data_IF_762798023725
#
_entry.id   IF_762798023725
#
_cell.length_a   1.000
_cell.length_b   1.000
_cell.length_c   1.000
_cell.angle_alpha   90.00
_cell.angle_beta   90.00
_cell.angle_gamma   90.00
#
_symmetry.space_group_name_H-M   'P 1'
#
loop_
_entity.id
_entity.type
_entity.pdbx_description
1 polymer ?
#
# COMPACT_ATOMS: atom_id res chain seq x y z
N UNK A 1 -1.76 15.33 -19.63
CA UNK A 1 -1.78 15.64 -21.19
C UNK A 1 -3.80 14.95 -20.83
N UNK A 2 -3.47 13.63 -19.97
CA UNK A 2 -4.18 12.65 -20.04
C UNK A 2 -4.84 12.18 -18.98
N UNK A 3 -4.71 13.36 -18.06
CA UNK A 3 -4.94 13.19 -16.14
C UNK A 3 -4.73 11.42 -15.99
N UNK A 4 -3.87 10.82 -16.58
CA UNK A 4 -3.39 9.50 -16.01
C UNK A 4 -2.39 9.87 -14.68
N UNK A 5 -2.19 9.13 -13.69
CA UNK A 5 -1.40 9.19 -12.84
C UNK A 5 -0.16 7.42 -12.62
N UNK A 6 0.50 7.66 -12.78
CA UNK A 6 1.11 6.00 -12.61
C UNK A 6 1.95 6.02 -11.21
N UNK A 7 1.06 4.65 -10.20
CA UNK A 7 1.71 4.91 -9.14
C UNK A 7 3.03 3.36 -8.89
N UNK A 8 3.75 3.85 -8.38
CA UNK A 8 4.78 3.49 -8.69
C UNK A 8 5.35 2.25 -7.05
N UNK A 9 5.29 1.00 -7.67
CA UNK A 9 4.82 0.19 -6.32
C UNK A 9 6.49 -0.75 -6.30
N UNK A 10 6.82 -0.29 -4.64
CA UNK A 10 7.84 -1.17 -4.62
C UNK A 10 7.52 -2.82 -4.12
N UNK A 11 8.78 -3.48 -4.77
CA UNK A 11 8.68 -5.26 -4.33
C UNK A 11 9.70 -5.69 -3.60
N UNK A 12 9.36 -6.52 -2.74
CA UNK A 12 10.75 -7.68 -2.21
C UNK A 12 11.59 -7.73 -2.99
N UNK A 13 13.19 -8.16 -2.47
CA UNK A 13 14.37 -8.71 -3.32
C UNK A 13 14.10 -9.95 -3.88
N UNK A 14 12.63 -10.70 -3.39
CA UNK A 14 12.45 -12.14 -4.57
C UNK A 14 11.83 -11.65 -5.37
N UNK A 15 11.25 -10.63 -6.19
CA UNK A 15 10.21 -10.55 -6.95
C UNK A 15 11.42 -9.45 -8.35
N UNK A 16 12.51 -8.86 -7.37
CA UNK A 16 12.73 -7.39 -8.13
C UNK A 16 14.41 -7.15 -7.58
N UNK A 17 15.17 -6.68 -8.30
CA UNK A 17 16.36 -5.80 -8.04
C UNK A 17 16.44 -4.37 -7.56
N UNK A 18 14.83 -3.58 -8.16
CA UNK A 18 14.71 -2.53 -8.23
C UNK A 18 13.93 -1.95 -7.64
N UNK A 19 13.74 -1.08 -6.36
CA UNK A 19 12.70 -0.49 -5.44
C UNK A 19 12.48 -1.28 -4.62
N UNK A 20 13.16 -1.78 -3.63
CA UNK A 20 12.88 -3.26 -2.99
C UNK A 20 12.17 -2.72 -1.55
N UNK A 21 11.86 -1.35 -0.88
CA UNK A 21 11.46 -0.95 -0.04
C UNK A 21 10.52 0.38 -0.42
N UNK A 22 9.59 0.84 0.07
CA UNK A 22 8.56 1.51 0.01
C UNK A 22 8.85 3.06 0.26
N UNK A 23 10.34 2.70 1.40
CA UNK A 23 10.98 4.48 0.89
C UNK A 23 12.15 4.78 0.07
N UNK A 24 12.26 3.80 -0.72
CA UNK A 24 12.82 3.56 -2.04
C UNK A 24 11.89 4.25 -3.41
N UNK A 25 10.38 3.89 -3.12
CA UNK A 25 9.32 4.52 -4.25
C UNK A 25 8.88 6.00 -3.49
N UNK A 26 8.98 6.43 -2.71
CA UNK A 26 8.91 7.73 -1.74
C UNK A 26 10.64 8.50 -2.67
N UNK A 27 11.10 8.19 -2.24
CA UNK A 27 12.73 8.62 -2.59
C UNK A 27 12.62 9.31 -4.28
N UNK A 28 12.36 7.87 -5.02
CA UNK A 28 12.07 7.75 -6.33
C UNK A 28 11.20 9.07 -6.73
N UNK A 29 9.87 9.11 -6.02
CA UNK A 29 8.77 10.11 -6.68
C UNK A 29 9.17 11.39 -6.26
N UNK A 30 9.79 11.73 -5.29
CA UNK A 30 10.28 12.83 -4.67
C UNK A 30 11.24 13.56 -5.17
N UNK A 31 12.32 12.97 -5.87
CA UNK A 31 13.45 13.33 -6.66
C UNK A 31 13.23 14.12 -8.23
N UNK A 32 11.86 13.01 -8.43
CA UNK A 32 11.19 13.27 -10.34
C UNK A 32 10.45 14.14 -10.07
N UNK A 33 9.87 14.73 -8.58
CA UNK A 33 9.09 15.87 -8.50
C UNK A 33 7.96 16.16 -9.66
N UNK A 34 6.98 14.99 -10.50
CA UNK A 34 6.32 15.10 -11.55
C UNK A 34 4.86 14.80 -11.17
N UNK A 35 4.10 15.64 -11.40
CA UNK A 35 2.72 15.81 -10.34
C UNK A 35 1.96 13.96 -11.23
N UNK A 36 2.14 13.86 -12.26
CA UNK A 36 1.63 12.53 -12.85
C UNK A 36 2.54 10.92 -12.25
N UNK A 37 3.24 11.62 -11.44
CA UNK A 37 4.08 10.02 -10.53
C UNK A 37 3.18 10.18 -8.89
N UNK A 38 3.37 8.92 -8.70
CA UNK A 38 2.55 8.84 -7.07
C UNK A 38 3.33 7.38 -6.55
N UNK A 39 3.04 7.06 -5.24
CA UNK A 39 3.44 5.64 -5.06
C UNK A 39 1.76 4.82 -4.65
N UNK A 40 1.96 3.63 -4.94
CA UNK A 40 1.07 2.64 -4.48
C UNK A 40 1.91 1.91 -3.33
N UNK A 41 1.44 1.89 -2.31
CA UNK A 41 2.07 1.19 -1.01
C UNK A 41 1.24 0.21 -0.84
N UNK A 42 1.88 -0.81 -0.57
CA UNK A 42 2.09 -2.36 -0.66
C UNK A 42 2.54 -2.50 0.71
N UNK A 43 1.25 -3.15 1.74
CA UNK A 43 1.40 -3.59 2.81
C UNK A 43 2.48 -4.85 2.90
N UNK A 44 2.76 -5.70 1.94
CA UNK A 44 3.29 -6.83 2.39
C UNK A 44 4.81 -6.49 2.15
N UNK A 45 5.23 -5.58 1.39
CA UNK A 45 5.95 -4.93 1.03
C UNK A 45 6.94 -4.22 2.15
N UNK A 46 6.11 -3.75 3.40
CA UNK A 46 6.72 -2.53 4.40
C UNK A 46 6.89 -3.63 4.83
N UNK A 47 5.68 -4.72 5.08
CA UNK A 47 6.02 -5.75 6.31
C UNK A 47 7.43 -6.69 6.21
N UNK A 48 7.60 -6.83 5.02
CA UNK A 48 8.82 -7.70 4.35
C UNK A 48 10.19 -7.31 4.50
N UNK A 49 10.16 -5.76 4.51
CA UNK A 49 11.52 -5.10 4.60
C UNK A 49 11.34 -4.27 5.94
N UNK A 50 10.69 -4.49 7.08
CA UNK A 50 10.30 -4.01 8.33
C UNK A 50 10.27 -2.91 8.37
N UNK A 51 9.48 -1.79 7.82
CA UNK A 51 9.44 -0.61 7.34
C UNK A 51 8.23 -0.44 8.61
N UNK A 52 8.24 0.92 8.66
CA UNK A 52 7.18 1.30 9.65
C UNK A 52 6.29 2.46 8.57
N UNK A 53 5.05 2.65 9.04
CA UNK A 53 4.17 3.52 8.73
C UNK A 53 4.48 4.90 8.68
N UNK A 54 5.02 4.88 10.30
CA UNK A 54 5.17 6.28 11.02
C UNK A 54 5.83 7.35 10.24
N UNK A 55 7.00 6.03 8.91
CA UNK A 55 8.55 6.69 8.85
C UNK A 55 7.68 7.85 7.55
N UNK A 56 6.76 7.08 7.12
CA UNK A 56 6.14 7.83 5.80
C UNK A 56 5.07 8.86 6.29
N UNK A 57 4.44 9.53 7.19
CA UNK A 57 3.58 10.03 7.55
C UNK A 57 3.82 12.18 6.56
N UNK A 58 4.87 12.12 6.47
CA UNK A 58 4.89 13.47 5.58
C UNK A 58 5.08 13.12 4.46
N UNK A 59 4.53 12.30 3.89
CA UNK A 59 4.64 11.58 2.23
C UNK A 59 3.98 11.06 2.05
N UNK A 60 2.43 11.03 3.09
CA UNK A 60 1.46 10.35 2.59
C UNK A 60 0.62 11.13 1.19
N UNK A 61 0.98 12.34 1.02
CA UNK A 61 0.57 13.14 -0.22
C UNK A 61 0.67 12.59 -1.40
N UNK A 62 1.59 11.70 -1.70
CA UNK A 62 2.37 10.82 -2.73
C UNK A 62 1.31 9.64 -2.79
N UNK A 63 0.50 9.13 -2.36
CA UNK A 63 0.05 8.36 -2.09
C UNK A 63 -1.40 8.30 -3.29
N UNK A 64 -1.58 6.97 -4.04
CA UNK A 64 -2.63 7.23 -5.13
C UNK A 64 -3.57 6.15 -5.05
N UNK A 65 -2.81 5.14 -4.47
CA UNK A 65 -3.56 3.71 -4.14
C UNK A 65 -3.13 3.12 -2.96
N UNK A 66 -3.57 1.95 -2.24
CA UNK A 66 -3.32 1.17 -1.10
C UNK A 66 -3.04 -0.41 -1.35
N UNK A 67 -2.36 -1.24 -1.23
CA UNK A 67 -2.80 -2.13 -1.24
C UNK A 67 -2.32 -3.23 -0.01
N UNK A 68 -3.80 -3.53 0.75
CA UNK A 68 -3.98 -4.60 1.69
C UNK A 68 -3.29 -6.05 1.59
N UNK A 69 -2.39 -6.39 1.50
CA UNK A 69 -1.13 -7.36 1.19
C UNK A 69 -0.72 -8.30 2.20
N UNK A 70 -0.01 -9.53 2.15
CA UNK A 70 0.93 -10.37 2.92
C UNK A 70 1.55 -10.53 2.32
N UNK A 71 3.10 -10.92 3.53
CA UNK A 71 4.59 -11.05 2.83
C UNK A 71 3.68 -12.56 1.91
N UNK A 72 4.53 -12.82 0.94
CA UNK A 72 4.29 -13.90 -0.24
C UNK A 72 2.34 -14.09 -0.89
N UNK A 73 2.00 -13.20 -0.74
CA UNK A 73 0.86 -12.72 -1.00
C UNK A 73 -0.26 -14.22 -0.28
N UNK A 74 -0.22 -13.85 1.09
CA UNK A 74 -0.74 -15.06 1.82
C UNK A 74 -2.00 -14.63 2.29
N UNK A 75 -3.27 -15.48 2.44
CA UNK A 75 -4.11 -14.64 3.28
C UNK A 75 -4.41 -14.08 4.75
N UNK A 76 -5.32 -12.77 4.01
CA UNK A 76 -5.09 -11.19 4.85
C UNK A 76 -5.17 -11.68 6.13
N UNK A 77 -4.39 -11.19 7.14
CA UNK A 77 -4.13 -11.42 8.69
C UNK A 77 -4.66 -10.11 8.85
N UNK A 78 -5.30 -10.36 10.30
CA UNK A 78 -6.01 -8.85 11.13
C UNK A 78 -4.49 -8.17 12.02
N UNK A 79 -4.23 -7.08 11.40
CA UNK A 79 -3.00 -6.37 12.00
C UNK A 79 -3.49 -5.15 12.50
N UNK A 80 -2.17 -4.78 13.43
CA UNK A 80 -2.36 -3.54 14.04
C UNK A 80 -2.33 -2.43 12.85
N UNK A 81 -1.41 -2.75 12.13
CA UNK A 81 -0.78 -2.18 11.18
C UNK A 81 -2.40 -1.38 10.09
N UNK A 82 -2.98 -2.21 9.60
CA UNK A 82 -4.49 -1.71 9.04
C UNK A 82 -4.98 -0.44 9.57
N UNK A 83 -5.30 -0.87 11.12
CA UNK A 83 -5.97 0.53 11.45
C UNK A 83 -5.27 2.03 11.81
N UNK A 84 -3.54 1.50 11.98
CA UNK A 84 -3.28 2.75 12.26
C UNK A 84 -2.88 3.32 10.36
N UNK A 85 -2.99 2.52 9.49
CA UNK A 85 -3.00 3.28 8.08
C UNK A 85 -4.50 3.52 8.22
N UNK A 86 -5.74 3.07 8.54
CA UNK A 86 -6.89 3.77 7.97
C UNK A 86 -6.70 5.04 9.07
N UNK A 87 -6.23 5.39 10.31
CA UNK A 87 -6.29 6.34 11.00
C UNK A 87 -5.53 8.00 10.20
N UNK A 88 -3.84 6.94 9.13
CA UNK A 88 -3.35 7.89 8.36
C UNK A 88 -4.06 8.58 7.32
N UNK A 89 -4.39 7.36 6.89
CA UNK A 89 -5.34 7.72 5.54
C UNK A 89 -6.39 8.98 5.63
N UNK A 90 -7.12 8.24 6.96
CA UNK A 90 -8.09 9.71 7.35
C UNK A 90 -7.39 10.89 7.58
N UNK A 91 -6.53 10.69 8.36
CA UNK A 91 -5.97 12.43 9.04
C UNK A 91 -5.67 13.00 7.22
N UNK A 92 -5.23 12.34 6.31
CA UNK A 92 -4.44 12.94 5.41
C UNK A 92 -5.63 13.31 4.11
N UNK A 93 -6.85 13.21 4.25
CA UNK A 93 -7.93 13.05 3.22
C UNK A 93 -8.01 12.33 2.86
N UNK A 94 -7.49 10.99 2.67
CA UNK A 94 -7.23 10.14 1.45
C UNK A 94 -8.82 9.90 0.52
N UNK A 95 -8.72 9.90 -0.49
CA UNK A 95 -9.80 9.17 -1.29
C UNK A 95 -9.62 8.44 -2.51
N UNK A 96 -8.49 7.90 -2.80
CA UNK A 96 -7.88 6.63 -3.38
C UNK A 96 -8.63 5.73 -2.93
N UNK A 97 -8.11 4.36 -3.82
CA UNK A 97 -8.81 3.02 -3.49
C UNK A 97 -7.38 1.97 -2.84
N UNK A 98 -8.16 1.49 -1.45
CA UNK A 98 -7.62 0.67 -0.78
C UNK A 98 -7.93 -1.14 -1.53
N UNK A 99 -7.09 -1.55 -1.86
CA UNK A 99 -7.62 -2.96 -3.14
C UNK A 99 -6.57 -4.07 -1.79
N UNK A 100 -7.61 -5.12 -1.74
CA UNK A 100 -7.28 -6.42 -1.43
C UNK A 100 -5.78 -7.02 -2.29
N UNK A 101 -4.93 -7.62 -2.31
CA UNK A 101 -3.98 -8.31 -2.67
C UNK A 101 -3.64 -9.13 -2.25
N UNK A 102 -3.98 -10.44 -2.49
CA UNK A 102 -3.53 -12.20 -2.10
C UNK A 102 -3.64 -12.65 -3.10
N UNK A 103 -3.40 -14.20 -2.90
CA UNK A 103 -2.96 -15.40 -4.17
C UNK A 103 -5.06 -15.88 -3.94
N UNK A 104 -5.09 -16.59 -5.14
CA UNK A 104 -5.65 -17.12 -5.49
C UNK A 104 -6.67 -17.87 -4.17
N UNK A 105 -7.73 -17.74 -3.56
CA UNK A 105 -8.08 -18.67 -2.58
C UNK A 105 -9.89 -18.68 -2.86
N UNK A 106 -10.81 -19.26 -1.99
CA UNK A 106 -12.13 -20.02 -2.08
C UNK A 106 -12.96 -18.49 -1.60
N UNK A 107 -14.13 -18.61 -1.66
CA UNK A 107 -15.19 -17.53 -2.10
C UNK A 107 -15.28 -16.78 -0.76
N UNK A 108 -15.36 -17.75 0.44
CA UNK A 108 -15.98 -17.23 1.51
C UNK A 108 -14.34 -16.95 2.35
N UNK A 109 -13.11 -16.57 1.73
CA UNK A 109 -12.29 -16.26 2.01
C UNK A 109 -11.89 -14.91 2.24
N UNK A 110 -12.34 -14.68 0.62
CA UNK A 110 -12.49 -13.44 -0.24
C UNK A 110 -13.42 -12.25 0.77
N UNK A 111 -14.97 -12.92 0.86
CA UNK A 111 -15.50 -11.88 1.33
C UNK A 111 -15.55 -11.83 3.00
N UNK A 112 -14.84 -12.61 3.67
CA UNK A 112 -14.27 -12.85 5.02
C UNK A 112 -13.34 -11.29 5.14
N UNK A 113 -12.51 -11.47 4.13
CA UNK A 113 -11.18 -10.55 3.88
C UNK A 113 -12.18 -8.60 3.33
N UNK A 114 -13.03 -8.84 2.32
CA UNK A 114 -13.41 -7.81 2.13
C UNK A 114 -14.17 -6.95 3.20
N UNK A 115 -14.52 -7.78 4.10
CA UNK A 115 -15.84 -7.39 5.19
C UNK A 115 -14.97 -7.09 6.06
N UNK A 116 -13.78 -7.35 6.67
CA UNK A 116 -13.25 -7.00 7.25
C UNK A 116 -12.16 -5.64 6.89
N UNK A 117 -11.56 -5.70 5.69
CA UNK A 117 -11.17 -4.38 5.07
C UNK A 117 -11.80 -3.79 5.17
N UNK A 118 -13.22 -3.39 5.01
CA UNK A 118 -14.92 -2.33 4.70
C UNK A 118 -14.79 -1.65 6.08
N UNK A 119 -15.15 -2.94 6.93
CA UNK A 119 -15.25 -2.04 8.36
C UNK A 119 -14.12 -1.45 9.09
N UNK A 120 -12.38 -1.70 8.59
CA UNK A 120 -11.68 -0.77 9.27
C UNK A 120 -10.94 0.15 8.56
N UNK A 121 -11.40 0.26 7.34
CA UNK A 121 -11.07 1.86 6.36
C UNK A 121 -12.42 2.32 6.01
N UNK A 122 -13.45 2.16 6.75
CA UNK A 122 -14.72 3.25 6.72
C UNK A 122 -14.55 4.62 7.18
#
# INVERSE_FOLDING_TARGET
RYGVRLAIEANPPMYTNYLNGTADAFSLVKRLDNPGLAVNLDLSTLLAQGEKLQNFVDDLKYFSHVHISEPGLAPIQKRPEHKELALLLGAVGYRGFVSVEMARTDLDTVKRTLDYVAEVFQ
#
